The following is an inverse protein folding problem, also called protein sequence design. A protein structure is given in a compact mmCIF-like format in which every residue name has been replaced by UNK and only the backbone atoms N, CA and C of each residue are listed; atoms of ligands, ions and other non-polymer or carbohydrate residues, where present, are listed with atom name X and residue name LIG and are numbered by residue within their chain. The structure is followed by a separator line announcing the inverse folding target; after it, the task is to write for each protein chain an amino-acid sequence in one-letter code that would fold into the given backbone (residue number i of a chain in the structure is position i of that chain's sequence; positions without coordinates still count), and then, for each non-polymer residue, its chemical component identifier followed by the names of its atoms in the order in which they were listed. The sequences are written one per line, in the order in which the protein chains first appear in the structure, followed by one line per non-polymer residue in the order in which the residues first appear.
data_IF_955771745558
#
_entry.id   IF_955771745558
#
_cell.length_a   1.000
_cell.length_b   1.000
_cell.length_c   1.000
_cell.angle_alpha   90.00
_cell.angle_beta   90.00
_cell.angle_gamma   90.00
#
_symmetry.space_group_name_H-M   'P 1'
#
loop_
_entity.id
_entity.type
_entity.pdbx_description
1 polymer ?
#
# COMPACT_ATOMS: atom_id res chain seq x y z
N UNK A 1 8.08 -16.17 11.41
CA UNK A 1 8.70 -14.75 10.83
C UNK A 1 10.23 -14.95 12.12
N UNK A 2 11.57 -14.40 11.01
CA UNK A 2 12.91 -14.51 11.78
C UNK A 2 12.80 -12.97 12.27
N UNK A 3 12.61 -12.62 13.65
CA UNK A 3 12.92 -11.09 14.21
C UNK A 3 13.82 -10.25 13.70
N UNK A 4 15.15 -10.47 12.69
CA UNK A 4 16.19 -9.94 12.40
C UNK A 4 15.36 -9.66 10.85
N UNK A 5 14.38 -10.38 9.93
CA UNK A 5 14.09 -10.02 8.44
C UNK A 5 14.22 -8.76 8.53
N UNK A 6 14.24 -7.95 7.51
CA UNK A 6 14.05 -6.80 6.98
C UNK A 6 12.33 -7.22 6.12
N UNK A 7 11.49 -6.31 6.44
CA UNK A 7 10.04 -6.28 6.24
C UNK A 7 10.00 -6.90 4.56
N UNK A 8 9.26 -7.63 4.73
CA UNK A 8 8.50 -7.64 3.21
C UNK A 8 7.66 -7.22 2.13
N UNK A 9 7.93 -6.98 0.74
CA UNK A 9 7.21 -6.30 0.08
C UNK A 9 6.00 -7.20 0.45
N UNK A 10 4.87 -6.19 0.20
CA UNK A 10 3.53 -6.79 0.42
C UNK A 10 2.69 -6.07 -0.81
N UNK A 11 2.38 -6.93 -1.82
CA UNK A 11 1.53 -6.61 -3.34
C UNK A 11 -0.21 -7.16 -2.69
N UNK A 12 -0.99 -5.56 -2.60
CA UNK A 12 -2.13 -5.36 -2.62
C UNK A 12 -3.13 -5.23 -3.59
N UNK A 13 -4.14 -6.07 -4.14
CA UNK A 13 -4.52 -6.05 -5.11
C UNK A 13 -6.51 -5.76 -4.97
N UNK A 14 -6.38 -4.28 -5.53
CA UNK A 14 -7.50 -3.61 -5.43
C UNK A 14 -7.30 -2.49 -4.53
N UNK A 15 -5.71 -2.27 -4.27
CA UNK A 15 -5.14 -0.88 -3.14
C UNK A 15 -5.35 -0.05 -3.30
N UNK A 16 -6.31 0.59 -5.10
CA UNK A 16 -6.61 1.88 -4.78
C UNK A 16 -8.23 2.58 -4.34
N UNK A 17 -8.92 1.41 -3.88
CA UNK A 17 -10.08 1.80 -3.25
C UNK A 17 -10.53 1.09 -2.03
N UNK A 18 -11.76 0.99 -1.09
CA UNK A 18 -12.39 0.53 -0.46
C UNK A 18 -11.05 -0.01 0.82
N UNK A 19 -11.84 -1.08 1.32
CA UNK A 19 -10.50 -2.45 2.02
C UNK A 19 -9.17 -2.16 1.29
N UNK A 20 -8.95 -1.86 0.39
CA UNK A 20 -7.44 -2.69 -0.06
C UNK A 20 -6.61 -1.06 -0.18
N UNK A 21 -7.32 -0.38 -0.37
CA UNK A 21 -6.75 1.03 -0.02
C UNK A 21 -6.25 1.30 1.62
N UNK A 22 -7.26 0.69 2.43
CA UNK A 22 -6.95 0.96 3.72
C UNK A 22 -5.86 -0.34 4.47
N UNK A 23 -5.95 -0.91 3.68
CA UNK A 23 -4.54 -2.47 4.03
C UNK A 23 -3.65 -1.62 3.40
N UNK A 24 -3.30 -1.20 2.31
CA UNK A 24 -2.32 -0.30 1.93
C UNK A 24 -1.63 0.58 2.70
N UNK A 25 -2.33 1.24 3.29
CA UNK A 25 -2.13 2.26 4.14
C UNK A 25 -1.83 1.76 5.28
N UNK A 26 -2.23 0.92 6.19
CA UNK A 26 -1.69 0.74 7.52
C UNK A 26 -0.49 0.21 7.21
N UNK A 27 -0.05 -0.76 6.25
CA UNK A 27 1.06 -1.91 6.09
C UNK A 27 1.84 -0.84 5.88
N UNK A 28 1.70 0.28 4.92
CA UNK A 28 2.95 1.82 5.03
C UNK A 28 2.84 2.42 6.03
N UNK A 29 1.78 2.59 6.71
CA UNK A 29 2.22 3.45 7.92
C UNK A 29 3.15 2.32 8.99
N UNK A 30 3.21 0.62 8.79
CA UNK A 30 4.11 -0.26 9.33
C UNK A 30 5.53 -0.19 9.47
N UNK A 31 5.53 0.37 7.94
CA UNK A 31 7.08 0.85 7.76
C UNK A 31 7.27 -0.22 6.23
N UNK A 32 6.02 -1.35 6.24
CA UNK A 32 6.18 -2.17 4.90
C UNK A 32 6.54 -1.46 3.24
N UNK A 33 7.25 -2.12 2.45
CA UNK A 33 6.82 -1.32 1.27
C UNK A 33 5.75 -2.38 1.00
N UNK A 34 4.58 -1.42 0.10
CA UNK A 34 3.57 -2.32 -0.21
C UNK A 34 3.18 -1.44 -1.57
N UNK A 35 2.87 -1.86 -2.21
CA UNK A 35 3.09 -2.35 -3.63
C UNK A 35 1.15 -2.24 -3.90
N UNK A 36 0.72 -1.27 -4.42
CA UNK A 36 -0.89 -1.04 -4.48
C UNK A 36 -1.21 -1.40 -6.38
N UNK A 37 -1.35 -2.54 -6.38
CA UNK A 37 -2.46 -2.81 -7.73
C UNK A 37 -3.77 -3.09 -7.92
N UNK A 38 -4.08 -2.22 -9.31
CA UNK A 38 -5.50 -1.93 -9.83
C UNK A 38 -5.60 -1.99 -11.19
N UNK A 39 -6.72 -1.62 -11.35
CA UNK A 39 -6.92 -2.05 -13.16
C UNK A 39 -6.95 -0.27 -13.86
N UNK A 40 -6.56 1.01 -13.22
CA UNK A 40 -6.83 1.92 -13.94
C UNK A 40 -5.86 2.42 -12.89
N UNK A 41 -4.94 3.02 -13.71
CA UNK A 41 -3.28 3.21 -13.05
C UNK A 41 -3.41 4.61 -12.70
N UNK A 42 -4.17 5.77 -13.60
CA UNK A 42 -4.47 7.11 -13.17
C UNK A 42 -5.10 7.20 -11.69
N UNK A 43 -6.32 6.32 -11.55
CA UNK A 43 -6.72 6.11 -9.93
C UNK A 43 -5.82 5.61 -8.62
N UNK A 44 -4.88 4.66 -9.38
CA UNK A 44 -3.70 3.85 -8.99
C UNK A 44 -3.03 5.17 -7.79
N UNK A 45 -2.50 6.00 -8.85
CA UNK A 45 -1.25 7.11 -9.24
C UNK A 45 -2.40 7.88 -7.82
N UNK A 46 -3.69 8.18 -8.21
CA UNK A 46 -4.25 9.42 -6.69
C UNK A 46 -4.14 8.68 -6.00
N UNK A 47 -4.50 7.22 -5.79
CA UNK A 47 -4.69 7.40 -4.24
C UNK A 47 -3.19 6.78 -3.62
N UNK A 48 -1.87 6.47 -3.79
CA UNK A 48 -0.34 6.49 -4.39
C UNK A 48 -0.18 7.92 -3.34
N UNK A 49 -0.77 9.13 -4.05
CA UNK A 49 0.01 10.08 -4.09
C UNK A 49 -0.91 10.75 -2.19
N UNK A 50 -2.46 10.46 -2.76
CA UNK A 50 -3.30 11.17 -1.10
C UNK A 50 -2.32 9.97 0.01
N UNK A 51 -1.84 8.84 -0.51
CA UNK A 51 -1.38 7.88 0.89
C UNK A 51 -0.25 8.74 1.15
N UNK A 52 0.27 9.23 0.10
CA UNK A 52 1.99 10.11 0.60
C UNK A 52 1.55 11.41 1.50
N UNK A 53 0.63 11.84 0.98
CA UNK A 53 0.17 13.40 1.46
C UNK A 53 -0.16 13.64 3.09
N UNK A 54 -0.49 12.50 3.20
CA UNK A 54 -1.86 11.88 5.03
C UNK A 54 -0.44 11.79 5.76
N UNK A 55 0.54 11.70 5.42
CA UNK A 55 1.62 11.31 6.84
C UNK A 55 2.44 12.34 7.08
#
# INVERSE_FOLDING_TARGET
MTPDAPLPVVLVTGGNRGIGLEIAKQLAGRGYHAVAACRNQAKGEAAVKGLREAR
#
